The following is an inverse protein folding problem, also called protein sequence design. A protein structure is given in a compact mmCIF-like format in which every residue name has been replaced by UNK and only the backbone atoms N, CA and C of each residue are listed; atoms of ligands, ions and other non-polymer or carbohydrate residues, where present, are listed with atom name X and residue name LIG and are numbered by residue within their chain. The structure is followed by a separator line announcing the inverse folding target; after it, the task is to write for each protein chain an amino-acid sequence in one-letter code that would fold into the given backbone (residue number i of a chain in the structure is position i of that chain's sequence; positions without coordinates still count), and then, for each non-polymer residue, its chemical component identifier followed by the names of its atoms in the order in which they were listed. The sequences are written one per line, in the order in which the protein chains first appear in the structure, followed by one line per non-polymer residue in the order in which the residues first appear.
data_IF_602772448028
#
_entry.id   IF_602772448028
#
_cell.length_a   1.000
_cell.length_b   1.000
_cell.length_c   1.000
_cell.angle_alpha   90.00
_cell.angle_beta   90.00
_cell.angle_gamma   90.00
#
_symmetry.space_group_name_H-M   'P 1'
#
loop_
_entity.id
_entity.type
_entity.pdbx_description
1 polymer ?
#
# COMPACT_ATOMS: atom_id res chain seq x y z
N UNK A 1 -2.66 7.36 11.45
CA UNK A 1 -4.01 7.17 10.05
C UNK A 1 -2.78 6.23 9.21
N UNK A 2 -3.34 5.51 8.75
CA UNK A 2 -2.72 4.40 7.60
C UNK A 2 -3.43 4.89 6.15
N UNK A 3 -2.22 5.43 5.35
CA UNK A 3 -2.35 5.62 3.76
C UNK A 3 -2.16 4.66 2.79
N UNK A 4 -2.60 4.61 1.68
CA UNK A 4 -2.04 3.78 0.90
C UNK A 4 -2.11 4.77 -0.94
N UNK A 5 -0.39 4.82 -1.17
CA UNK A 5 -0.07 5.42 -2.17
C UNK A 5 0.45 4.61 -3.61
N UNK A 6 0.22 4.96 -4.66
CA UNK A 6 0.69 4.05 -5.77
C UNK A 6 1.09 5.09 -6.95
N UNK A 7 2.20 4.90 -6.95
CA UNK A 7 3.07 5.34 -7.62
C UNK A 7 3.63 4.65 -8.77
N UNK A 8 3.87 5.29 -10.26
CA UNK A 8 4.17 4.75 -11.63
C UNK A 8 5.66 4.57 -11.36
N UNK A 9 6.11 3.40 -11.39
CA UNK A 9 7.28 3.06 -11.78
C UNK A 9 7.54 2.57 -12.96
N UNK A 10 7.53 2.99 -14.23
CA UNK A 10 7.71 1.84 -15.32
C UNK A 10 8.74 1.05 -15.75
N UNK A 11 8.57 -0.30 -15.93
CA UNK A 11 7.08 -0.86 -16.43
C UNK A 11 6.27 -1.00 -14.80
N UNK A 12 6.01 -0.63 -14.22
CA UNK A 12 6.14 -1.31 -12.90
C UNK A 12 5.09 -0.18 -12.21
N UNK A 13 4.09 -0.87 -11.35
CA UNK A 13 3.19 0.23 -10.30
C UNK A 13 3.56 -0.17 -8.89
N UNK A 14 4.12 0.75 -8.26
CA UNK A 14 4.46 0.45 -6.99
C UNK A 14 3.49 1.05 -5.73
N UNK A 15 2.71 -0.12 -5.05
CA UNK A 15 2.03 0.75 -3.74
C UNK A 15 2.42 0.53 -2.21
N UNK A 16 2.10 1.66 -1.59
CA UNK A 16 3.07 1.87 -0.40
C UNK A 16 1.86 1.71 0.43
N UNK A 17 2.12 1.52 1.80
CA UNK A 17 0.95 1.59 2.94
C UNK A 17 2.02 2.48 3.63
N UNK A 18 1.48 3.62 4.88
CA UNK A 18 2.39 4.52 5.17
C UNK A 18 1.62 4.78 6.40
N UNK A 19 2.25 5.15 7.25
CA UNK A 19 1.43 5.45 9.09
C UNK A 19 2.36 6.94 9.35
N UNK A 20 1.69 7.76 9.35
CA UNK A 20 2.33 9.15 9.65
C UNK A 20 3.56 9.16 9.10
N UNK A 21 3.39 9.39 7.97
CA UNK A 21 4.68 9.07 6.76
C UNK A 21 5.88 8.50 7.26
N UNK A 22 5.46 6.94 7.77
CA UNK A 22 6.88 6.06 7.59
C UNK A 22 5.92 5.12 6.99
N UNK A 23 6.55 4.49 5.83
CA UNK A 23 6.17 2.91 5.26
C UNK A 23 6.44 1.92 6.17
N UNK A 24 4.83 1.14 6.10
CA UNK A 24 4.64 -0.11 6.88
C UNK A 24 4.43 -1.09 6.26
N UNK A 25 4.41 -0.61 4.94
CA UNK A 25 4.01 -2.16 3.67
C UNK A 25 4.12 -1.48 2.71
N UNK A 26 4.97 -2.46 1.37
CA UNK A 26 4.62 -1.83 0.28
C UNK A 26 5.35 -3.36 -0.82
N UNK A 27 4.65 -2.57 -2.35
CA UNK A 27 5.07 -4.05 -3.06
C UNK A 27 4.95 -3.05 -4.43
N UNK A 28 5.12 -4.53 -5.66
CA UNK A 28 5.07 -3.68 -6.83
C UNK A 28 3.53 -4.62 -7.78
N UNK A 29 2.94 -4.25 -8.55
CA UNK A 29 2.65 -5.11 -9.79
C UNK A 29 2.56 -4.98 -10.72
N UNK A 30 1.79 -5.21 -11.98
CA UNK A 30 2.29 -4.74 -13.01
C UNK A 30 1.34 -3.76 -13.83
N UNK A 31 -0.10 -3.20 -13.03
CA UNK A 31 -1.01 -2.48 -13.30
C UNK A 31 -1.12 -1.83 -12.17
N UNK A 32 -1.76 -0.39 -12.61
CA UNK A 32 -2.06 0.10 -11.55
C UNK A 32 -3.00 -0.29 -11.11
N UNK A 33 -4.37 -1.28 -11.26
CA UNK A 33 -5.57 -1.61 -10.91
C UNK A 33 -5.12 -1.99 -9.17
N UNK A 34 -3.72 -3.23 -10.43
CA UNK A 34 -3.47 -4.41 -9.21
C UNK A 34 -2.52 -3.39 -8.00
N UNK A 35 -2.13 -2.57 -8.40
CA UNK A 35 -1.09 -1.79 -7.32
C UNK A 35 -2.01 -1.79 -6.01
N UNK A 36 -3.19 -0.60 -6.67
CA UNK A 36 -4.40 -0.36 -5.81
C UNK A 36 -4.78 -1.19 -4.85
N UNK A 37 -5.46 -2.33 -5.01
CA UNK A 37 -5.73 -3.46 -4.97
C UNK A 37 -5.23 -3.67 -3.85
N UNK A 38 -3.57 -4.40 -3.86
CA UNK A 38 -2.96 -4.65 -3.14
C UNK A 38 -2.63 -3.90 -1.95
N UNK A 39 -2.68 -2.72 -2.06
CA UNK A 39 -2.25 -1.65 -1.44
C UNK A 39 -3.29 -1.43 0.12
N UNK A 40 -4.66 -1.45 -0.69
CA UNK A 40 -5.74 -1.31 0.42
C UNK A 40 -5.94 -2.88 1.03
N UNK A 41 -5.72 -3.91 0.48
CA UNK A 41 -5.67 -5.06 0.75
C UNK A 41 -4.75 -5.03 2.03
N UNK A 42 -3.58 -5.27 1.75
CA UNK A 42 -2.77 -4.83 3.40
C UNK A 42 -2.99 -4.09 4.20
N UNK A 43 -3.46 -2.89 3.58
CA UNK A 43 -4.00 -1.79 4.91
C UNK A 43 -5.14 -2.39 5.46
N UNK A 44 -5.62 -3.07 5.05
CA UNK A 44 -6.91 -4.05 5.59
C UNK A 44 -6.91 -5.25 6.87
N UNK A 45 -5.12 -5.56 6.28
CA UNK A 45 -4.92 -6.55 6.99
C UNK A 45 -3.91 -6.10 7.97
N UNK A 46 -3.26 -5.24 7.95
CA UNK A 46 -2.79 -4.61 8.83
C UNK A 46 -3.91 -4.04 10.02
N UNK A 47 -5.15 -3.41 9.61
CA UNK A 47 -6.14 -2.66 11.01
C UNK A 47 -6.81 -4.18 11.03
N UNK A 48 -6.95 -5.12 10.77
CA UNK A 48 -7.45 -6.21 11.10
C UNK A 48 -6.42 -6.69 12.24
N UNK A 49 -5.11 -6.81 11.95
CA UNK A 49 -4.29 -7.44 13.05
C UNK A 49 -3.86 -6.50 13.87
N UNK A 50 -4.66 -5.38 14.36
CA UNK A 50 -4.56 -4.47 15.62
C UNK A 50 -4.04 -3.22 15.55
N UNK A 51 -3.42 -2.99 13.98
CA UNK A 51 -2.59 -1.79 13.75
C UNK A 51 -3.53 -0.81 14.17
N UNK A 52 -2.60 -0.01 14.97
CA UNK A 52 -3.14 1.65 15.36
C UNK A 52 -2.54 2.14 15.18
N UNK A 53 -2.34 3.30 14.00
CA UNK A 53 -1.82 4.09 14.06
C UNK A 53 -1.68 5.72 14.73
#
# INVERSE_FOLDING_TARGET
MLEVTVTNHPPKWEWEVSSGGEMVANGVESEQIAARFEGYNAMFHLLAAGWNP
#
